data_IF_659247145790
#
_entry.id   IF_659247145790
#
_cell.length_a   1.000
_cell.length_b   1.000
_cell.length_c   1.000
_cell.angle_alpha   90.00
_cell.angle_beta   90.00
_cell.angle_gamma   90.00
#
_symmetry.space_group_name_H-M   'P 1'
#
loop_
_entity.id
_entity.type
_entity.pdbx_description
1 polymer ?
#
# COMPACT_ATOMS: atom_id res chain seq x y z
N UNK A 1 2.66 -10.90 8.45
CA UNK A 1 4.16 -10.55 7.51
C UNK A 1 3.57 -9.27 6.94
N UNK A 2 3.71 -7.75 7.46
CA UNK A 2 3.48 -6.87 6.45
C UNK A 2 4.07 -6.78 5.28
N UNK A 3 3.00 -6.23 3.84
CA UNK A 3 3.80 -6.18 2.37
C UNK A 3 4.73 -5.36 2.54
N UNK A 4 5.90 -5.75 1.10
CA UNK A 4 6.80 -5.13 1.15
C UNK A 4 6.58 -3.73 1.11
N UNK A 5 7.52 -2.60 1.29
CA UNK A 5 6.95 -1.34 1.38
C UNK A 5 7.28 -0.78 -0.38
N UNK A 6 7.78 -1.40 -1.02
CA UNK A 6 8.06 -1.68 -2.84
C UNK A 6 7.34 -0.63 -3.21
N UNK A 7 5.77 -1.21 -3.08
CA UNK A 7 4.95 -0.09 -3.87
C UNK A 7 4.04 1.29 -3.60
N UNK A 8 4.47 1.13 -2.16
CA UNK A 8 4.05 2.72 -1.42
C UNK A 8 4.39 3.48 -2.12
N UNK A 9 3.66 4.72 -2.12
CA UNK A 9 4.15 5.98 -2.43
C UNK A 9 4.65 6.94 -1.19
N UNK A 10 6.13 7.56 -1.29
CA UNK A 10 6.63 8.50 -0.74
C UNK A 10 5.14 8.73 0.57
N UNK A 11 4.49 9.33 0.09
CA UNK A 11 3.67 9.70 1.57
C UNK A 11 2.55 8.84 2.30
N UNK A 12 2.67 7.50 1.42
CA UNK A 12 1.96 6.17 1.92
C UNK A 12 3.08 5.57 3.28
N UNK A 13 4.14 5.84 2.66
CA UNK A 13 5.35 5.24 3.23
C UNK A 13 5.83 5.92 4.94
N UNK A 14 5.51 7.24 4.55
CA UNK A 14 5.38 8.52 6.17
C UNK A 14 4.23 8.12 6.77
N UNK A 15 3.35 7.97 6.06
CA UNK A 15 2.08 7.33 6.84
C UNK A 15 2.20 6.02 7.60
N UNK A 16 2.86 4.58 6.75
CA UNK A 16 2.68 3.49 7.54
C UNK A 16 4.12 3.90 8.58
N UNK A 17 4.99 4.38 8.57
CA UNK A 17 6.32 4.63 10.08
C UNK A 17 5.34 5.25 10.60
N UNK A 18 4.95 6.20 10.49
CA UNK A 18 4.02 7.03 11.62
C UNK A 18 2.90 6.04 12.40
N UNK A 19 2.17 5.37 12.01
CA UNK A 19 1.06 4.25 12.28
C UNK A 19 1.83 3.10 12.69
N UNK A 20 3.56 2.70 12.08
CA UNK A 20 4.30 1.56 12.97
C UNK A 20 4.24 2.33 14.58
N UNK A 21 4.91 3.22 14.05
CA UNK A 21 5.65 4.38 15.63
C UNK A 21 4.22 4.32 16.51
N UNK A 22 3.25 4.56 16.40
CA UNK A 22 1.51 4.38 17.19
C UNK A 22 1.48 3.50 17.75
N UNK A 23 1.64 2.49 16.68
CA UNK A 23 0.86 0.80 17.06
C UNK A 23 2.16 0.75 18.45
N UNK A 24 3.63 0.77 18.15
CA UNK A 24 4.08 0.56 19.11
C UNK A 24 4.08 0.95 20.75
N UNK A 25 3.87 2.47 20.52
CA UNK A 25 3.33 3.33 21.99
C UNK A 25 1.64 2.63 22.43
N UNK A 26 1.09 1.94 21.39
CA UNK A 26 -0.38 1.85 21.96
C UNK A 26 -0.29 1.02 23.40
N UNK A 27 -1.33 1.33 24.06
CA UNK A 27 -1.78 0.74 25.66
C UNK A 27 -2.68 -0.23 25.66
N UNK A 28 -3.45 -0.58 24.48
CA UNK A 28 -4.51 -1.27 24.43
C UNK A 28 -4.22 -2.14 23.72
N UNK A 29 -4.70 -3.62 23.38
CA UNK A 29 -4.89 -4.09 22.22
C UNK A 29 -5.52 -3.79 21.19
N UNK A 30 -6.68 -3.09 21.28
CA UNK A 30 -7.88 -2.34 20.05
C UNK A 30 -7.29 -1.44 19.39
N UNK A 31 -6.16 -0.80 19.80
CA UNK A 31 -5.35 0.59 19.39
C UNK A 31 -4.15 -0.21 18.88
N UNK A 32 -3.63 -1.27 19.05
CA UNK A 32 -2.67 -1.83 18.13
C UNK A 32 -3.76 -2.52 17.16
N UNK A 33 -4.75 -3.00 17.28
CA UNK A 33 -5.54 -3.44 15.92
C UNK A 33 -5.66 -2.86 15.13
N UNK A 34 -6.58 -1.29 15.60
CA UNK A 34 -6.49 -0.37 14.57
C UNK A 34 -5.37 0.02 14.06
N UNK A 35 -4.11 0.19 14.54
CA UNK A 35 -3.02 0.69 13.64
C UNK A 35 -2.33 -0.58 12.39
N UNK A 36 -2.78 -1.68 13.04
CA UNK A 36 -2.27 -3.08 11.64
C UNK A 36 -3.52 -2.54 10.87
N UNK A 37 -5.02 -2.56 10.94
CA UNK A 37 -6.04 -2.35 10.48
C UNK A 37 -6.03 -1.55 9.33
N UNK A 38 -5.52 0.05 10.02
CA UNK A 38 -4.64 1.26 8.80
C UNK A 38 -3.70 1.24 8.19
N UNK A 39 -2.70 0.37 8.64
CA UNK A 39 -1.50 -0.05 7.62
C UNK A 39 -1.95 -0.77 6.41
N UNK A 40 -2.36 -2.43 6.85
CA UNK A 40 -3.24 -3.00 5.84
C UNK A 40 -4.00 -2.63 4.54
N UNK A 41 -4.85 -1.68 5.14
CA UNK A 41 -5.73 -0.92 4.46
C UNK A 41 -4.62 0.13 2.88
N UNK A 42 -3.57 0.82 3.46
CA UNK A 42 -2.48 1.38 2.63
C UNK A 42 -2.10 0.26 1.57
N UNK A 43 -1.81 -0.69 2.24
CA UNK A 43 -0.89 -1.86 1.18
C UNK A 43 -2.07 -2.08 0.45
N UNK A 44 -3.50 -2.23 0.91
CA UNK A 44 -4.45 -3.13 -0.12
C UNK A 44 -4.61 -2.26 -1.08
N UNK A 45 -4.47 -0.83 -0.82
CA UNK A 45 -4.75 0.22 -1.72
C UNK A 45 -3.58 0.50 -2.65
N UNK A 46 -2.28 0.46 -2.47
CA UNK A 46 -1.31 0.27 -3.41
C UNK A 46 -0.88 -0.86 -4.00
N UNK A 47 -1.19 -2.17 -3.46
CA UNK A 47 -1.60 -3.47 -4.25
C UNK A 47 -2.48 -2.85 -5.56
N UNK A 48 -3.70 -2.23 -5.34
CA UNK A 48 -4.70 -2.30 -6.25
C UNK A 48 -4.06 -1.37 -7.23
N UNK A 49 -3.12 -0.24 -6.82
CA UNK A 49 -2.63 0.74 -7.52
C UNK A 49 -1.58 -0.20 -8.75
N UNK A 50 -0.88 -0.82 -8.10
CA UNK A 50 -0.04 -1.45 -9.16
C UNK A 50 -0.50 -2.33 -9.97
N UNK A 51 -1.53 -3.07 -9.52
CA UNK A 51 -2.05 -4.33 -10.72
C UNK A 51 -2.85 -3.23 -11.87
N UNK A 52 -3.04 -2.13 -11.48
CA UNK A 52 -4.02 -1.27 -12.72
C UNK A 52 -2.94 -0.50 -12.90
N UNK A 53 -1.87 -0.09 -12.91
CA UNK A 53 -0.93 0.33 -13.76
C UNK A 53 -0.38 -1.07 -14.71
N UNK A 54 -0.29 -2.44 -14.02
CA UNK A 54 0.30 -3.10 -15.32
C UNK A 54 -0.64 -3.56 -16.10
N UNK A 55 -1.89 -3.55 -15.66
CA UNK A 55 -2.94 -3.81 -16.98
C UNK A 55 -3.25 -2.53 -18.30
N UNK A 56 -2.79 -1.08 -17.31
CA UNK A 56 -2.78 -0.39 -18.84
C UNK A 56 -1.55 -0.62 -19.09
N UNK A 57 -0.48 -0.71 -18.92
CA UNK A 57 0.91 -0.72 -19.60
C UNK A 57 0.82 -2.04 -20.67
N UNK A 58 -0.19 -3.33 -20.15
CA UNK A 58 0.08 -3.91 -21.43
C UNK A 58 -0.74 -3.85 -22.36
N UNK A 59 -2.26 -2.95 -21.88
CA UNK A 59 -3.13 -2.11 -22.81
C UNK A 59 -2.19 -1.08 -23.82
N UNK A 60 -1.25 -0.76 -23.36
CA UNK A 60 -0.56 0.16 -24.33
C UNK A 60 0.07 -0.26 -25.32
N UNK A 61 0.64 -1.77 -24.66
CA UNK A 61 1.78 -2.32 -25.96
C UNK A 61 0.80 -3.01 -26.56
N UNK A 62 -0.51 -3.58 -26.05
CA UNK A 62 -1.71 -3.94 -27.29
C UNK A 62 -1.27 -3.28 -28.42
N UNK A 63 -1.98 -1.66 -28.03
CA UNK A 63 -2.72 -0.59 -29.19
C UNK A 63 -1.11 -0.18 -29.98
N UNK A 64 -0.12 -0.34 -29.27
CA UNK A 64 1.28 0.16 -29.87
C UNK A 64 1.31 -1.02 -31.08
N UNK A 65 1.14 -2.42 -30.71
CA UNK A 65 1.74 -3.80 -31.88
C UNK A 65 0.90 -3.42 -32.72
N UNK A 66 -0.29 -2.57 -32.72
CA UNK A 66 -1.40 -2.97 -33.76
C UNK A 66 -1.54 -1.50 -34.93
N UNK A 67 -0.81 -0.53 -34.69
CA UNK A 67 -0.35 0.55 -35.41
C UNK A 67 1.29 0.75 -36.17
#
# INVERSE_FOLDING_TARGET
MLPDDAYLTPEEKILVVKLRSEMFNAMTLEHMKFYKAEMEKIYEQAERREAFKEKMKKMEEEIRSHV
#
